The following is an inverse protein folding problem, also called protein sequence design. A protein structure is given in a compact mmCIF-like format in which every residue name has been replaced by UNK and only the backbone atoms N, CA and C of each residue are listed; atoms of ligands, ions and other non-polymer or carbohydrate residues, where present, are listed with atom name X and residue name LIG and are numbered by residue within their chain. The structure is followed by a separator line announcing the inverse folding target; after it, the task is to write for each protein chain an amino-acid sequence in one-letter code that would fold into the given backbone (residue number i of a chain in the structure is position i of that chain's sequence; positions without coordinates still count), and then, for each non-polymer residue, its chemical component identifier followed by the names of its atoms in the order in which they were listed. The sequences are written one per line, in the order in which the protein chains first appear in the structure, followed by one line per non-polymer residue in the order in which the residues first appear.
data_IF_918072058272
#
_entry.id   IF_918072058272
#
_cell.length_a   1.000
_cell.length_b   1.000
_cell.length_c   1.000
_cell.angle_alpha   90.00
_cell.angle_beta   90.00
_cell.angle_gamma   90.00
#
_symmetry.space_group_name_H-M   'P 1'
#
loop_
_entity.id
_entity.type
_entity.pdbx_description
1 polymer ?
#
# COMPACT_ATOMS: atom_id res chain seq x y z
N UNK A 1 1.15 -25.97 4.81
CA UNK A 1 0.21 -24.84 5.87
C UNK A 1 -0.55 -23.77 4.43
N UNK A 2 -1.55 -23.66 4.48
CA UNK A 2 -2.36 -22.70 3.80
C UNK A 2 -2.34 -21.71 4.49
N UNK A 3 -1.50 -20.42 3.46
CA UNK A 3 -1.35 -19.40 4.45
C UNK A 3 -2.52 -18.28 4.50
N UNK A 4 -3.52 -18.62 5.77
CA UNK A 4 -4.33 -17.88 5.96
C UNK A 4 -4.37 -16.49 5.50
N UNK A 5 -5.50 -16.08 5.05
CA UNK A 5 -5.32 -14.39 4.06
C UNK A 5 -5.96 -13.93 6.16
N UNK A 6 -5.23 -12.40 6.05
CA UNK A 6 -5.75 -11.92 6.69
C UNK A 6 -6.86 -10.53 6.32
N UNK A 7 -7.66 -10.99 6.08
CA UNK A 7 -8.57 -10.33 5.80
C UNK A 7 -9.03 -8.73 6.15
N UNK A 8 -8.53 -8.22 7.29
CA UNK A 8 -8.90 -7.48 8.16
C UNK A 8 -7.49 -6.05 7.22
N UNK A 9 -6.72 -6.94 6.80
CA UNK A 9 -5.51 -5.95 6.14
C UNK A 9 -6.17 -5.62 4.71
N UNK A 10 -6.81 -6.46 4.04
CA UNK A 10 -7.29 -6.17 2.96
C UNK A 10 -8.37 -5.13 2.80
N UNK A 11 -8.88 -4.58 3.83
CA UNK A 11 -10.24 -3.74 4.38
C UNK A 11 -9.48 -2.31 4.85
N UNK A 12 -7.82 -2.53 5.28
CA UNK A 12 -7.08 -1.31 5.43
C UNK A 12 -6.63 -0.72 3.94
N UNK A 13 -6.10 -1.56 2.98
CA UNK A 13 -5.82 -1.24 1.38
C UNK A 13 -7.41 -0.72 1.06
N UNK A 14 -8.71 -1.21 0.64
CA UNK A 14 -9.52 -0.55 0.32
C UNK A 14 -9.86 0.58 1.11
N UNK A 15 -9.85 0.79 2.52
CA UNK A 15 -9.96 1.89 2.87
C UNK A 15 -9.11 3.41 2.37
N UNK A 16 -8.06 2.84 2.17
CA UNK A 16 -6.69 4.16 1.74
C UNK A 16 -7.01 4.24 0.10
N UNK A 17 -7.52 3.32 -0.53
CA UNK A 17 -8.30 3.63 -2.01
C UNK A 17 -9.32 4.74 -1.86
N UNK A 18 -10.13 4.37 -0.74
CA UNK A 18 -11.50 5.48 -0.53
C UNK A 18 -11.31 6.54 -0.87
N UNK A 19 -10.25 6.78 0.72
CA UNK A 19 -9.56 8.11 0.57
C UNK A 19 -8.86 8.93 -0.24
N UNK A 20 -8.29 8.50 -1.33
CA UNK A 20 -7.32 8.71 -1.83
C UNK A 20 -8.61 9.22 -3.28
N UNK A 21 -9.46 8.33 -3.60
CA UNK A 21 -10.38 8.97 -4.70
C UNK A 21 -11.52 9.69 -4.11
N UNK A 22 -11.63 9.78 -2.73
CA UNK A 22 -12.47 10.79 -2.13
C UNK A 22 -11.78 12.27 -2.13
N UNK A 23 -10.80 12.19 -1.89
CA UNK A 23 -9.37 13.51 -2.17
C UNK A 23 -9.61 14.14 -3.43
N UNK A 24 -9.27 13.01 -4.46
CA UNK A 24 -9.23 13.59 -5.62
C UNK A 24 -10.73 14.25 -6.45
N UNK A 25 -11.94 13.47 -6.29
CA UNK A 25 -13.23 13.72 -6.13
C UNK A 25 -14.01 14.94 -5.79
N UNK A 26 -13.13 15.79 -4.85
CA UNK A 26 -14.17 16.89 -4.00
C UNK A 26 -14.82 16.23 -2.76
N UNK A 27 -14.84 14.96 -2.57
CA UNK A 27 -16.14 14.42 -1.52
C UNK A 27 -15.30 14.87 -0.44
N UNK A 28 -14.12 14.40 0.21
CA UNK A 28 -13.55 14.60 1.44
C UNK A 28 -12.00 15.50 0.75
N UNK A 29 -12.01 16.50 1.59
CA UNK A 29 -10.92 17.45 1.17
C UNK A 29 -9.62 16.88 2.03
N UNK A 30 -8.55 16.66 1.61
CA UNK A 30 -6.92 16.29 1.98
C UNK A 30 -6.72 15.35 2.91
N UNK A 31 -7.62 14.09 2.76
CA UNK A 31 -7.34 12.81 3.20
C UNK A 31 -6.83 11.76 2.86
N UNK A 32 -6.05 12.09 1.07
CA UNK A 32 -5.47 11.14 0.65
C UNK A 32 -3.91 10.71 0.96
N UNK A 33 -3.79 12.31 1.33
CA UNK A 33 -2.00 11.71 2.21
C UNK A 33 -2.17 10.50 3.47
N UNK A 34 -3.51 10.02 3.84
CA UNK A 34 -3.89 9.20 4.91
C UNK A 34 -3.77 8.05 4.55
N UNK A 35 -4.61 7.80 2.80
CA UNK A 35 -5.04 6.55 2.16
C UNK A 35 -3.39 6.22 1.74
N UNK A 36 -2.10 7.14 1.22
CA UNK A 36 -0.98 7.02 1.33
C UNK A 36 -0.14 6.51 2.25
N UNK A 37 -0.12 7.01 3.15
CA UNK A 37 0.07 6.65 4.52
C UNK A 37 0.14 5.22 5.29
N UNK A 38 -1.29 4.58 5.06
CA UNK A 38 -2.00 2.96 4.92
C UNK A 38 -0.97 2.32 4.20
N UNK A 39 -1.26 2.95 2.92
CA UNK A 39 -0.79 1.90 2.15
C UNK A 39 0.95 1.73 1.93
N UNK A 40 1.43 2.65 2.19
CA UNK A 40 3.04 2.43 2.27
C UNK A 40 3.51 1.77 3.43
N UNK A 41 3.05 2.27 4.69
CA UNK A 41 3.11 1.20 5.99
C UNK A 41 2.29 -0.55 5.41
N UNK A 42 1.62 -0.42 5.31
CA UNK A 42 0.81 -2.35 4.80
C UNK A 42 2.05 -3.17 3.70
N UNK A 43 2.61 -1.77 2.99
CA UNK A 43 3.35 -2.72 1.62
C UNK A 43 4.62 -3.19 2.42
N UNK A 44 5.18 -2.20 3.21
CA UNK A 44 6.17 -2.64 4.14
C UNK A 44 5.85 -3.64 5.34
N UNK A 45 4.90 -3.50 6.25
CA UNK A 45 4.54 -4.45 6.63
C UNK A 45 4.23 -5.97 5.97
N UNK A 46 3.95 -6.52 4.90
CA UNK A 46 3.65 -7.34 4.30
C UNK A 46 5.10 -7.52 3.36
N UNK A 47 5.90 -7.31 3.05
CA UNK A 47 7.60 -7.08 2.75
C UNK A 47 8.04 -8.31 4.10
N UNK A 48 7.60 -7.89 5.12
CA UNK A 48 8.42 -8.74 6.11
C UNK A 48 7.43 -10.05 6.74
N UNK A 49 6.37 -9.67 6.97
CA UNK A 49 5.04 -10.76 7.54
C UNK A 49 4.80 -12.06 6.68
N UNK A 50 5.34 -11.91 5.14
CA UNK A 50 5.22 -13.02 5.10
C UNK A 50 5.70 -13.58 4.12
N UNK A 51 7.47 -13.31 4.39
CA UNK A 51 8.32 -13.24 4.07
C UNK A 51 8.94 -15.00 4.65
N UNK A 52 8.34 -15.56 5.31
CA UNK A 52 8.93 -16.92 6.43
C UNK A 52 9.63 -16.55 7.59
N UNK A 53 10.35 -17.56 7.67
CA UNK A 53 11.01 -16.77 9.35
C UNK A 53 11.90 -16.75 9.37
N UNK A 54 12.96 -16.12 8.67
CA UNK A 54 14.00 -14.85 8.58
C UNK A 54 13.66 -14.74 7.16
N UNK A 55 12.63 -13.59 7.00
CA UNK A 55 12.89 -13.30 5.39
C UNK A 55 13.99 -12.02 5.03
N UNK A 56 15.06 -11.53 6.39
CA UNK A 56 16.44 -11.10 5.49
C UNK A 56 17.25 -11.57 4.90
N UNK A 57 17.03 -13.13 5.28
CA UNK A 57 18.10 -13.94 4.86
C UNK A 57 17.55 -14.60 3.32
N UNK A 58 16.43 -14.66 3.30
CA UNK A 58 16.80 -14.76 1.84
C UNK A 58 17.38 -13.93 0.82
N UNK A 59 17.53 -13.19 1.22
CA UNK A 59 18.09 -11.81 0.35
C UNK A 59 19.84 -12.78 0.50
N UNK A 60 20.50 -13.13 0.98
CA UNK A 60 21.86 -13.53 0.97
C UNK A 60 21.77 -14.09 -0.29
N UNK A 61 20.93 -14.81 -1.09
CA UNK A 61 20.84 -15.53 -2.83
C UNK A 61 20.47 -14.30 -3.81
N UNK A 62 21.35 -14.46 -4.60
CA UNK A 62 21.02 -13.31 -5.54
C UNK A 62 20.02 -14.13 -6.86
N UNK A 63 19.98 -15.29 -6.78
CA UNK A 63 18.80 -15.80 -7.29
C UNK A 63 17.11 -15.06 -6.66
N UNK A 64 17.31 -15.16 -5.29
CA UNK A 64 16.16 -14.62 -4.81
C UNK A 64 15.79 -13.03 -4.84
N UNK A 65 16.57 -12.25 -5.33
CA UNK A 65 16.85 -11.02 -5.17
C UNK A 65 16.01 -11.22 -7.28
N UNK A 66 16.73 -11.61 -7.77
CA UNK A 66 16.37 -11.62 -9.23
C UNK A 66 14.86 -12.10 -9.19
N UNK A 67 14.14 -12.82 -8.19
CA UNK A 67 12.91 -13.78 -8.50
C UNK A 67 11.72 -12.66 -7.68
N UNK A 68 12.55 -11.69 -6.94
CA UNK A 68 11.82 -10.86 -6.18
C UNK A 68 11.19 -9.83 -7.05
N UNK A 69 12.73 -9.06 -7.53
CA UNK A 69 12.29 -8.26 -9.06
C UNK A 69 11.35 -8.60 -9.76
N UNK A 70 11.98 -9.51 -10.64
CA UNK A 70 11.19 -10.02 -11.77
C UNK A 70 9.51 -10.06 -11.25
N UNK A 71 9.59 -10.90 -9.72
CA UNK A 71 7.53 -10.60 -9.77
C UNK A 71 7.29 -9.36 -9.14
N UNK A 72 7.73 -8.51 -8.92
CA UNK A 72 7.11 -6.71 -8.83
C UNK A 72 7.35 -6.50 -9.82
N UNK A 73 8.13 -6.83 -10.70
CA UNK A 73 8.01 -6.08 -12.33
C UNK A 73 6.85 -6.85 -12.99
N UNK A 74 6.23 -7.68 -13.04
CA UNK A 74 5.10 -8.75 -13.39
C UNK A 74 3.92 -7.97 -13.05
N UNK A 75 3.89 -7.66 -11.62
CA UNK A 75 2.79 -7.31 -11.08
C UNK A 75 2.77 -6.22 -11.22
N UNK A 76 3.29 -4.84 -11.48
CA UNK A 76 3.35 -3.67 -11.74
C UNK A 76 3.54 -2.88 -12.69
N UNK A 77 4.40 -3.26 -14.01
CA UNK A 77 4.71 -2.50 -14.77
C UNK A 77 3.84 -2.84 -16.06
N UNK A 78 3.20 -3.95 -16.27
CA UNK A 78 2.06 -4.14 -17.19
C UNK A 78 0.90 -3.35 -17.05
N UNK A 79 0.50 -2.87 -15.91
CA UNK A 79 -1.17 -2.10 -15.45
C UNK A 79 -0.26 -0.31 -15.86
N UNK A 80 0.57 -0.68 -15.15
CA UNK A 80 1.43 0.65 -14.71
C UNK A 80 1.75 1.39 -16.55
N UNK A 81 2.09 0.64 -17.35
CA UNK A 81 2.49 1.06 -18.59
C UNK A 81 1.56 1.08 -19.60
N UNK A 82 0.39 0.32 -19.61
CA UNK A 82 -0.74 0.24 -20.20
C UNK A 82 -1.62 1.32 -19.47
N UNK A 83 -1.41 1.79 -18.76
CA UNK A 83 -2.63 2.87 -18.12
C UNK A 83 -1.80 4.50 -18.80
N UNK A 84 -0.47 4.14 -18.93
CA UNK A 84 0.41 5.10 -19.44
C UNK A 84 0.36 5.40 -20.37
N UNK A 85 0.04 4.59 -21.75
CA UNK A 85 -0.74 4.52 -22.91
C UNK A 85 -1.44 5.02 -23.37
N UNK A 86 -2.90 4.19 -22.34
CA UNK A 86 -3.89 4.30 -22.23
C UNK A 86 -4.39 6.31 -22.12
N UNK A 87 -3.55 6.88 -21.42
CA UNK A 87 -3.45 8.59 -20.81
C UNK A 87 -2.70 8.79 -21.83
N UNK A 88 -1.53 8.88 -22.80
CA UNK A 88 -1.02 9.60 -23.99
C UNK A 88 -1.89 9.24 -25.47
N UNK A 89 -2.40 8.19 -25.62
CA UNK A 89 -3.30 7.87 -26.86
C UNK A 89 -4.69 8.52 -26.48
N UNK A 90 -5.37 8.90 -25.49
CA UNK A 90 -6.34 9.66 -25.45
C UNK A 90 -6.56 11.08 -24.74
N UNK A 91 -4.96 11.41 -23.89
CA UNK A 91 -5.25 12.72 -23.09
C UNK A 91 -3.72 13.32 -23.23
N UNK A 92 -3.29 13.45 -24.61
CA UNK A 92 -1.51 13.80 -24.99
C UNK A 92 -1.55 14.77 -24.23
N UNK A 93 -2.35 15.81 -24.82
CA UNK A 93 -1.97 17.33 -24.29
C UNK A 93 -2.06 17.79 -22.80
N UNK A 94 -3.04 16.69 -22.09
CA UNK A 94 -2.91 17.14 -20.66
C UNK A 94 -2.01 16.34 -19.19
N UNK A 95 -1.72 15.44 -19.66
CA UNK A 95 -1.08 14.33 -19.34
C UNK A 95 0.78 14.05 -19.54
N UNK A 96 1.40 14.17 -20.65
CA UNK A 96 2.20 13.93 -20.80
C UNK A 96 2.94 14.99 -22.01
N UNK A 97 2.24 15.98 -22.72
CA UNK A 97 2.97 16.98 -23.74
C UNK A 97 3.87 16.63 -24.95
N UNK A 98 4.28 15.80 -24.77
CA UNK A 98 5.41 14.90 -25.84
C UNK A 98 5.55 13.35 -25.55
N UNK A 99 6.35 12.65 -26.63
CA UNK A 99 6.73 11.76 -25.94
C UNK A 99 8.46 11.06 -25.03
N UNK A 100 9.25 12.50 -24.98
CA UNK A 100 9.85 12.00 -23.94
C UNK A 100 9.23 12.57 -22.78
N UNK A 101 8.25 13.03 -22.10
CA UNK A 101 8.02 12.79 -20.85
C UNK A 101 7.32 11.63 -20.78
N UNK A 102 6.60 11.16 -21.98
CA UNK A 102 6.26 9.32 -21.94
C UNK A 102 7.38 8.44 -21.23
N UNK A 103 8.38 8.60 -22.40
CA UNK A 103 9.53 7.87 -21.91
C UNK A 103 10.16 7.97 -20.29
N UNK A 104 9.96 9.49 -19.90
CA UNK A 104 10.48 9.53 -18.55
C UNK A 104 9.62 8.73 -17.91
N UNK A 105 7.87 9.39 -17.74
CA UNK A 105 7.60 8.22 -16.99
C UNK A 105 8.01 6.63 -17.21
N UNK A 106 7.91 5.81 -18.22
CA UNK A 106 8.12 4.90 -18.42
C UNK A 106 9.67 3.91 -17.56
N UNK A 107 10.26 5.29 -17.25
CA UNK A 107 11.52 4.68 -16.78
C UNK A 107 11.47 5.18 -15.13
N UNK A 108 10.41 5.84 -14.84
CA UNK A 108 10.03 6.55 -13.55
C UNK A 108 11.46 7.68 -13.30
N UNK A 109 11.61 8.47 -14.40
CA UNK A 109 12.25 9.83 -13.57
C UNK A 109 10.95 10.69 -13.76
N UNK A 110 9.99 10.76 -14.39
CA UNK A 110 8.93 11.80 -14.36
C UNK A 110 7.77 10.68 -13.87
N UNK A 111 7.08 11.65 -12.69
CA UNK A 111 6.06 10.78 -12.13
C UNK A 111 4.79 12.31 -11.66
N UNK A 112 4.15 12.88 -13.04
CA UNK A 112 3.24 13.71 -13.11
C UNK A 112 1.98 13.16 -12.56
N UNK A 113 0.82 13.71 -12.31
CA UNK A 113 -0.90 13.68 -11.51
C UNK A 113 -0.69 12.75 -10.66
N UNK A 114 -0.97 11.57 -10.46
CA UNK A 114 -0.96 10.79 -9.44
C UNK A 114 0.16 9.70 -9.49
N UNK A 115 1.01 9.28 -10.45
CA UNK A 115 1.58 8.85 -10.53
C UNK A 115 2.95 8.62 -9.89
N UNK A 116 3.32 9.71 -8.90
CA UNK A 116 4.11 9.70 -7.59
C UNK A 116 4.33 9.15 -7.19
N UNK A 117 3.50 8.36 -6.73
CA UNK A 117 3.25 6.87 -5.14
C UNK A 117 3.69 5.93 -5.55
N UNK A 118 3.07 5.71 -7.27
CA UNK A 118 3.59 4.48 -8.23
C UNK A 118 5.31 4.23 -7.90
N UNK A 119 5.74 5.58 -8.16
CA UNK A 119 7.06 6.00 -8.61
C UNK A 119 7.94 5.37 -7.33
N UNK A 120 7.24 6.00 -5.98
CA UNK A 120 7.97 6.01 -4.60
C UNK A 120 7.77 4.53 -4.33
N UNK A 121 7.18 3.84 -4.66
CA UNK A 121 6.76 2.29 -4.27
C UNK A 121 7.48 1.37 -5.22
N UNK A 122 8.16 1.81 -6.26
CA UNK A 122 8.66 0.87 -7.27
C UNK A 122 10.45 1.44 -6.33
N UNK A 123 10.58 2.90 -6.23
CA UNK A 123 11.69 2.65 -5.60
C UNK A 123 11.81 2.11 -4.07
N UNK A 124 10.82 1.94 -2.98
CA UNK A 124 11.18 1.08 -1.75
C UNK A 124 10.96 -0.06 -2.60
N UNK A 125 10.52 -1.13 -3.20
CA UNK A 125 10.88 -1.91 -3.62
C UNK A 125 12.08 -2.38 -4.44
N UNK A 126 12.79 -1.79 -4.70
CA UNK A 126 14.60 -1.71 -5.01
C UNK A 126 15.17 -1.38 -4.02
N UNK A 127 15.21 -0.45 -2.84
CA UNK A 127 15.67 -0.63 -1.95
C UNK A 127 15.62 -1.70 -0.92
N UNK A 128 14.00 -2.43 -0.46
CA UNK A 128 14.03 -3.43 0.32
C UNK A 128 14.69 -4.70 -0.03
N UNK A 129 15.60 -5.23 -0.78
CA UNK A 129 16.35 -6.38 -0.81
C UNK A 129 17.32 -5.72 -0.23
N UNK A 130 17.95 -4.61 -0.33
CA UNK A 130 19.46 -4.14 0.06
C UNK A 130 19.31 -3.80 1.75
N UNK A 131 17.97 -3.01 2.52
CA UNK A 131 17.45 -3.45 3.33
C UNK A 131 17.55 -4.30 4.57
N UNK A 132 17.13 -5.39 3.64
CA UNK A 132 16.86 -7.02 4.23
C UNK A 132 18.40 -7.29 4.16
N UNK A 133 18.84 -7.16 3.21
CA UNK A 133 20.71 -8.15 3.02
C UNK A 133 21.29 -7.34 4.28
N UNK A 134 20.84 -5.99 4.72
CA UNK A 134 21.85 -5.57 5.88
C UNK A 134 21.45 -5.44 7.16
N UNK A 135 20.39 -6.07 7.59
CA UNK A 135 19.29 -6.58 8.92
C UNK A 135 19.70 -8.32 8.83
N UNK A 136 20.01 -8.76 7.47
CA UNK A 136 20.60 -10.31 7.47
C UNK A 136 21.78 -10.42 7.82
N UNK A 137 22.76 -9.46 7.44
CA UNK A 137 24.15 -9.48 7.92
C UNK A 137 24.57 -9.75 9.24
N UNK A 138 23.78 -8.09 9.85
CA UNK A 138 23.96 -7.56 11.04
C UNK A 138 23.12 -8.67 12.00
N UNK A 139 22.20 -9.42 11.60
CA UNK A 139 21.46 -10.53 12.72
C UNK A 139 22.57 -11.71 12.39
N UNK A 140 22.92 -12.04 11.18
CA UNK A 140 24.03 -13.09 11.12
C UNK A 140 24.88 -13.26 12.11
N UNK A 141 25.67 -12.17 11.49
CA UNK A 141 27.68 -12.09 12.34
C UNK A 141 27.46 -10.79 13.70
N UNK A 142 26.46 -10.11 13.47
CA UNK A 142 27.08 -9.03 14.92
C UNK A 142 26.28 -9.43 16.33
N UNK A 143 24.60 -10.21 15.57
CA UNK A 143 23.53 -10.11 16.71
C UNK A 143 23.24 -11.87 16.66
N UNK A 144 23.72 -12.33 16.28
CA UNK A 144 23.95 -13.88 16.39
C UNK A 144 23.49 -14.55 18.02
N UNK A 145 24.21 -14.14 18.85
CA UNK A 145 24.31 -14.44 20.41
C UNK A 145 22.58 -14.06 20.97
N UNK A 146 21.97 -13.09 20.15
CA UNK A 146 20.42 -12.73 20.68
C UNK A 146 19.70 -13.52 20.16
N UNK A 147 19.89 -14.50 19.42
CA UNK A 147 18.84 -15.19 19.10
C UNK A 147 17.53 -14.50 18.13
N UNK A 148 16.67 -15.15 18.80
CA UNK A 148 15.05 -14.30 18.76
C UNK A 148 14.90 -12.82 19.09
N UNK A 149 15.75 -12.61 19.68
CA UNK A 149 15.99 -11.36 20.14
C UNK A 149 16.09 -10.18 19.60
N UNK A 150 17.00 -10.13 18.60
CA UNK A 150 17.80 -9.96 17.42
C UNK A 150 16.58 -9.05 16.84
N UNK A 151 15.44 -9.51 16.43
CA UNK A 151 14.20 -8.61 15.53
C UNK A 151 13.90 -7.19 16.59
N UNK A 152 13.93 -7.34 18.03
CA UNK A 152 14.03 -5.95 18.61
C UNK A 152 14.94 -5.09 17.84
N UNK A 153 15.87 -5.31 17.99
CA UNK A 153 17.35 -4.61 17.48
C UNK A 153 16.33 -3.80 16.10
N UNK A 154 15.99 -5.18 14.82
CA UNK A 154 15.98 -4.10 13.61
C UNK A 154 14.38 -3.17 14.21
N UNK A 155 13.63 -3.93 14.58
CA UNK A 155 12.61 -2.95 15.12
C UNK A 155 13.07 -1.47 15.60
N UNK A 156 14.02 -1.20 16.55
CA UNK A 156 14.59 0.27 16.84
C UNK A 156 15.26 0.40 15.89
N UNK A 157 16.37 0.14 15.31
CA UNK A 157 16.92 -0.03 13.94
C UNK A 157 15.59 0.95 12.78
N UNK A 158 14.65 0.06 12.67
CA UNK A 158 14.02 0.62 11.15
C UNK A 158 13.20 2.00 11.94
N UNK A 159 12.98 1.87 13.25
CA UNK A 159 12.04 3.02 13.77
C UNK A 159 12.61 4.16 13.56
N UNK A 160 14.35 4.29 13.96
CA UNK A 160 15.25 4.96 14.39
C UNK A 160 15.82 5.88 13.18
N UNK A 161 15.71 5.03 12.33
CA UNK A 161 15.94 5.16 10.70
C UNK A 161 15.32 5.94 10.17
N UNK A 162 13.79 5.51 10.34
CA UNK A 162 12.41 5.98 9.81
C UNK A 162 12.25 7.00 10.39
N UNK A 163 12.69 7.62 11.63
CA UNK A 163 12.63 9.35 12.47
C UNK A 163 13.92 9.86 11.83
N UNK A 164 15.10 9.49 11.43
CA UNK A 164 15.87 9.97 10.94
C UNK A 164 16.38 10.22 9.45
N UNK A 165 15.42 9.50 8.77
CA UNK A 165 14.96 9.83 7.21
C UNK A 165 13.63 11.00 6.77
N UNK A 166 12.56 10.71 7.70
CA UNK A 166 11.50 11.85 7.81
C UNK A 166 11.93 12.99 7.88
N UNK A 167 13.03 13.33 8.74
CA UNK A 167 13.80 14.78 8.57
C UNK A 167 15.32 15.36 8.03
N UNK A 168 15.63 14.20 7.45
CA UNK A 168 16.66 13.93 6.34
C UNK A 168 16.52 13.21 5.33
N UNK A 169 15.75 13.70 4.28
CA UNK A 169 14.98 12.61 2.99
C UNK A 169 15.78 11.92 2.60
N UNK A 170 15.96 10.99 1.90
CA UNK A 170 16.84 10.43 1.49
C UNK A 170 17.02 10.44 -0.40
N UNK A 171 16.08 10.99 -0.87
CA UNK A 171 16.12 11.42 -1.84
C UNK A 171 14.78 12.30 -2.30
N UNK A 172 14.74 13.07 -2.74
CA UNK A 172 13.89 13.92 -4.20
C UNK A 172 13.89 13.63 -5.09
N UNK A 173 12.75 12.66 -5.21
CA UNK A 173 12.09 12.17 -6.59
C UNK A 173 11.53 13.22 -7.38
N UNK A 174 12.03 13.63 -8.33
CA UNK A 174 11.02 14.64 -9.29
C UNK A 174 10.28 15.93 -8.39
N UNK A 175 11.65 16.88 -8.62
CA UNK A 175 11.25 18.40 -8.47
C UNK A 175 11.36 18.32 -6.95
N UNK A 176 10.95 19.45 -6.30
CA UNK A 176 11.41 20.26 -5.20
C UNK A 176 10.13 20.32 -4.28
N UNK A 177 8.86 19.70 -4.39
CA UNK A 177 7.28 19.67 -3.86
C UNK A 177 7.55 18.60 -2.73
N UNK A 178 6.77 19.24 -1.63
CA UNK A 178 6.73 18.40 -0.68
C UNK A 178 6.05 16.90 -0.77
N UNK A 179 5.81 16.71 -1.86
CA UNK A 179 4.62 15.09 -2.40
C UNK A 179 6.10 14.79 -2.67
N UNK A 180 7.30 15.31 -3.45
CA UNK A 180 8.49 14.13 -4.04
C UNK A 180 9.21 13.70 -3.14
N UNK A 181 9.13 14.17 -2.14
CA UNK A 181 10.30 13.26 -0.62
C UNK A 181 9.77 12.34 -0.61
N UNK A 182 10.77 11.04 -0.74
CA UNK A 182 10.60 9.78 -0.42
C UNK A 182 10.53 9.54 0.93
N UNK A 183 9.11 9.11 0.76
CA UNK A 183 8.94 8.52 2.04
C UNK A 183 9.14 7.02 2.77
N UNK A 184 9.92 6.72 2.35
CA UNK A 184 10.83 5.38 2.52
C UNK A 184 10.19 5.06 4.56
N UNK A 185 10.71 6.22 5.21
CA UNK A 185 10.19 6.00 6.77
C UNK A 185 8.45 5.37 7.00
N UNK A 186 7.89 5.46 6.05
CA UNK A 186 6.51 4.75 6.86
C UNK A 186 6.65 3.34 5.95
N UNK A 187 7.47 3.31 4.84
CA UNK A 187 7.65 1.54 4.76
C UNK A 187 8.86 1.29 5.90
N UNK A 188 9.77 1.84 6.47
CA UNK A 188 10.53 1.15 7.25
C UNK A 188 9.55 1.29 8.46
N UNK A 189 8.28 1.95 8.95
CA UNK A 189 7.88 1.78 10.38
C UNK A 189 6.70 0.54 10.10
N UNK A 190 6.34 0.20 8.66
CA UNK A 190 5.88 -1.19 8.17
C UNK A 190 6.56 -2.47 8.17
N UNK A 191 7.62 -2.23 7.86
CA UNK A 191 8.64 -3.06 8.39
C UNK A 191 8.74 -3.61 9.65
N UNK A 192 8.76 -2.49 10.20
CA UNK A 192 9.16 -2.59 12.18
C UNK A 192 7.79 -3.37 12.58
N UNK A 193 6.66 -3.15 12.34
CA UNK A 193 5.53 -3.85 12.50
C UNK A 193 5.25 -5.30 12.21
N UNK A 194 6.17 -5.18 10.82
CA UNK A 194 5.86 -6.91 10.35
C UNK A 194 7.02 -7.46 11.39
N UNK A 195 8.27 -7.08 11.74
CA UNK A 195 8.85 -8.15 12.65
C UNK A 195 8.47 -8.06 14.47
N UNK A 196 7.11 -7.24 14.73
CA UNK A 196 6.66 -6.77 15.82
C UNK A 196 5.68 -7.60 16.14
N UNK A 197 5.06 -7.95 14.66
CA UNK A 197 3.86 -8.84 14.75
C UNK A 197 4.57 -10.20 14.59
N UNK A 198 5.28 -10.64 14.07
CA UNK A 198 5.81 -11.92 13.69
C UNK A 198 6.66 -12.44 15.02
N UNK A 199 7.74 -11.95 15.77
CA UNK A 199 7.83 -11.84 17.17
C UNK A 199 6.97 -12.44 18.15
N UNK A 200 5.60 -11.53 17.62
CA UNK A 200 4.65 -11.76 19.07
C UNK A 200 4.09 -13.46 18.90
N UNK A 201 3.50 -13.16 17.30
CA UNK A 201 3.15 -14.70 16.94
C UNK A 201 3.52 -15.61 17.59
N UNK A 202 5.61 -15.84 17.52
CA UNK A 202 6.09 -16.94 17.62
C UNK A 202 5.57 -17.04 19.36
N UNK A 203 5.09 -16.21 20.26
CA UNK A 203 5.06 -16.51 21.83
C UNK A 203 3.64 -17.02 21.72
N UNK A 204 3.47 -18.33 22.30
CA UNK A 204 2.45 -18.94 23.09
C UNK A 204 1.55 -18.14 23.86
N UNK A 205 0.63 -17.32 23.19
CA UNK A 205 -0.31 -16.51 24.76
C UNK A 205 -0.90 -17.59 25.11
N UNK A 206 -1.24 -18.64 26.26
CA UNK A 206 -2.09 -19.08 26.75
C UNK A 206 -3.24 -18.04 27.70
N UNK A 207 -4.12 -17.55 26.50
CA UNK A 207 -4.97 -16.72 27.13
C UNK A 207 -6.02 -17.36 27.67
N UNK A 208 -7.03 -17.13 28.72
CA UNK A 208 -7.81 -18.10 29.14
C UNK A 208 -9.29 -17.35 28.32
N UNK A 209 -10.21 -18.15 28.01
CA UNK A 209 -10.84 -17.77 27.49
C UNK A 209 -12.03 -15.84 27.44
N UNK A 210 -11.90 -15.68 28.62
CA UNK A 210 -11.74 -14.42 29.19
C UNK A 210 -10.75 -13.19 28.39
N UNK A 211 -9.72 -13.79 28.94
CA UNK A 211 -9.17 -12.83 27.96
C UNK A 211 -9.04 -12.37 26.90
N UNK A 212 -8.95 -13.60 26.24
CA UNK A 212 -9.21 -13.18 24.66
C UNK A 212 -10.70 -12.96 24.38
N UNK A 213 -11.53 -12.53 24.80
CA UNK A 213 -12.84 -11.92 24.36
C UNK A 213 -12.57 -10.40 25.11
N UNK A 214 -11.98 -9.81 25.90
CA UNK A 214 -11.42 -8.52 25.99
C UNK A 214 -10.71 -7.86 25.33
N UNK A 215 -9.45 -8.44 24.91
CA UNK A 215 -8.62 -8.36 23.80
C UNK A 215 -9.10 -8.36 22.10
N UNK A 216 -10.13 -8.99 21.96
CA UNK A 216 -10.65 -8.87 20.68
C UNK A 216 -11.87 -7.60 20.50
N UNK A 217 -12.91 -7.46 21.96
CA UNK A 217 -13.15 -6.06 22.14
C UNK A 217 -12.12 -4.99 22.35
N UNK A 218 -11.47 -4.85 22.71
CA UNK A 218 -10.38 -3.80 22.37
C UNK A 218 -9.91 -3.86 21.41
N UNK A 219 -9.34 -4.60 20.44
CA UNK A 219 -8.70 -4.29 19.48
C UNK A 219 -10.01 -3.82 18.74
N UNK A 220 -11.28 -4.41 18.48
CA UNK A 220 -12.40 -4.07 17.26
C UNK A 220 -12.32 -2.43 17.74
N UNK A 221 -12.54 -1.89 19.61
CA UNK A 221 -12.22 -0.41 19.55
C UNK A 221 -11.84 0.09 19.03
N UNK A 222 -10.07 0.06 19.21
CA UNK A 222 -9.31 0.68 18.14
C UNK A 222 -9.27 0.73 17.10
N UNK A 223 -10.03 -0.36 16.01
CA UNK A 223 -9.69 -0.13 15.07
C UNK A 223 -10.60 0.99 14.62
N UNK A 224 -11.63 0.70 15.58
CA UNK A 224 -12.90 1.66 15.09
C UNK A 224 -12.39 2.61 15.16
N UNK A 225 -11.79 3.46 16.22
CA UNK A 225 -11.40 4.75 16.67
C UNK A 225 -10.30 4.74 15.76
N UNK A 226 -9.10 4.35 14.90
CA UNK A 226 -8.64 4.89 13.96
C UNK A 226 -9.03 4.93 12.99
N UNK A 227 -9.96 4.21 12.51
CA UNK A 227 -11.17 4.41 11.59
C UNK A 227 -11.35 5.71 10.87
N UNK A 228 -12.25 6.03 12.46
CA UNK A 228 -12.94 7.55 12.61
C UNK A 228 -11.75 8.44 12.85
N UNK A 229 -10.78 8.03 13.31
CA UNK A 229 -9.83 9.44 13.26
C UNK A 229 -8.95 9.62 12.34
N UNK A 230 -8.98 8.27 11.07
CA UNK A 230 -8.55 8.82 9.53
C UNK A 230 -9.75 9.07 8.73
N UNK A 231 -10.97 9.23 9.22
CA UNK A 231 -12.11 10.28 8.39
C UNK A 231 -12.23 11.35 9.38
N UNK A 232 -11.85 11.36 10.25
CA UNK A 232 -12.04 12.48 10.69
C UNK A 232 -11.24 13.57 11.05
N UNK A 233 -10.10 13.48 10.81
CA UNK A 233 -9.25 13.93 10.04
C UNK A 233 -8.87 14.97 9.02
N UNK A 234 -9.48 14.58 8.13
CA UNK A 234 -10.44 15.69 6.94
C UNK A 234 -10.55 17.54 7.70
N UNK A 235 -9.60 18.19 7.20
CA UNK A 235 -9.88 19.84 7.42
C UNK A 235 -11.36 19.99 7.09
N UNK A 236 -12.32 19.67 6.66
CA UNK A 236 -13.39 19.74 6.15
C UNK A 236 -14.25 19.39 7.35
N UNK A 237 -13.92 18.41 8.03
CA UNK A 237 -14.57 17.80 9.48
C UNK A 237 -14.26 19.00 10.36
N UNK A 238 -12.88 18.84 10.76
CA UNK A 238 -12.05 20.01 11.76
C UNK A 238 -12.51 21.14 11.53
N UNK A 239 -12.99 21.97 10.63
CA UNK A 239 -13.42 23.33 10.47
C UNK A 239 -14.93 23.41 10.66
N UNK A 240 -15.48 22.45 10.53
CA UNK A 240 -17.07 22.35 10.91
C UNK A 240 -16.97 22.16 12.63
N UNK A 241 -15.36 21.98 13.00
CA UNK A 241 -15.81 21.88 15.09
C UNK A 241 -15.00 22.92 15.34
N UNK A 242 -14.41 24.18 14.32
CA UNK A 242 -13.91 24.96 14.90
C UNK A 242 -12.11 25.01 14.91
N UNK A 243 -11.75 24.01 14.34
CA UNK A 243 -10.40 23.66 13.86
C UNK A 243 -10.06 24.35 12.77
N UNK A 244 -9.41 24.90 12.56
CA UNK A 244 -9.07 25.36 11.20
C UNK A 244 -7.26 24.88 11.43
N UNK A 245 -6.87 23.81 10.70
CA UNK A 245 -5.75 23.38 10.26
C UNK A 245 -5.35 23.47 8.85
N UNK A 246 -5.81 24.24 7.69
CA UNK A 246 -6.01 24.62 6.53
C UNK A 246 -3.84 24.79 5.93
N UNK A 247 -3.91 25.38 6.63
CA UNK A 247 -2.30 25.76 6.55
C UNK A 247 -1.14 24.89 7.15
N UNK A 248 -1.60 23.84 7.71
CA UNK A 248 -0.59 22.95 8.51
C UNK A 248 -0.60 21.65 8.37
N UNK A 249 -1.73 20.94 7.70
CA UNK A 249 -1.97 19.59 7.54
C UNK A 249 -1.29 19.40 6.08
N UNK A 250 -1.53 20.12 5.14
CA UNK A 250 -0.47 19.64 3.46
C UNK A 250 1.26 19.82 4.23
N UNK A 251 1.46 18.75 3.90
CA UNK A 251 2.75 18.40 3.54
C UNK A 251 3.23 16.97 4.69
N UNK A 252 4.51 16.97 3.96
CA UNK A 252 5.35 15.44 4.89
C UNK A 252 5.14 15.81 6.35
N UNK A 253 4.65 16.98 7.08
CA UNK A 253 4.66 17.17 8.36
C UNK A 253 3.97 16.05 8.92
N UNK A 254 2.77 15.63 9.03
CA UNK A 254 1.56 15.37 9.69
C UNK A 254 1.19 13.12 9.40
N UNK A 255 2.04 12.88 7.88
CA UNK A 255 2.01 11.75 7.35
C UNK A 255 2.62 10.28 8.41
N UNK A 256 3.55 10.59 8.92
CA UNK A 256 4.19 10.06 10.18
C UNK A 256 2.90 9.90 10.85
N UNK A 257 1.96 10.78 11.94
CA UNK A 257 1.39 10.40 12.35
C UNK A 257 0.57 9.53 12.01
N UNK A 258 0.02 9.10 10.45
CA UNK A 258 -0.91 8.48 9.91
C UNK A 258 -0.28 7.10 9.85
N UNK A 259 1.24 7.01 9.77
CA UNK A 259 1.88 5.98 9.68
C UNK A 259 2.02 5.18 11.20
N UNK A 260 1.70 5.98 12.31
CA UNK A 260 1.76 5.63 13.37
C UNK A 260 0.13 4.82 13.39
N UNK A 261 -1.06 5.29 13.13
CA UNK A 261 -2.36 4.91 12.80
C UNK A 261 -2.27 3.57 12.20
N UNK A 262 -1.49 3.35 11.39
CA UNK A 262 -1.43 2.11 10.60
C UNK A 262 -1.09 1.16 10.73
N UNK A 263 0.18 1.53 12.16
CA UNK A 263 1.23 0.44 12.53
C UNK A 263 -0.46 -0.19 13.38
N UNK A 264 -0.59 0.74 14.03
CA UNK A 264 -1.51 0.25 15.46
C UNK A 264 -2.92 -0.35 14.87
N UNK A 265 -3.66 -0.22 13.49
CA UNK A 265 -4.46 -0.69 12.92
C UNK A 265 -4.09 -2.28 12.77
N UNK A 266 -2.98 -1.80 11.94
CA UNK A 266 -2.17 -3.37 11.54
C UNK A 266 -2.12 -4.37 12.58
N UNK A 267 -1.45 -4.06 13.54
CA UNK A 267 -1.36 -5.00 14.82
C UNK A 267 -2.71 -5.41 15.30
N UNK A 268 -3.52 -4.84 15.55
CA UNK A 268 -5.13 -4.80 15.92
C UNK A 268 -5.56 -5.94 14.80
N UNK A 269 -5.79 -5.94 13.70
CA UNK A 269 -6.33 -6.49 12.71
C UNK A 269 -5.17 -8.05 12.40
N UNK A 270 -3.77 -8.00 12.86
CA UNK A 270 -3.52 -9.30 13.15
C UNK A 270 -3.48 -10.02 14.20
N UNK A 271 -3.74 -9.60 15.10
CA UNK A 271 -4.21 -10.39 16.70
C UNK A 271 -5.48 -10.50 16.80
N UNK A 272 -6.48 -9.73 16.46
CA UNK A 272 -8.24 -9.51 16.76
C UNK A 272 -8.74 -10.72 15.70
N UNK A 273 -9.34 -11.56 16.81
CA UNK A 273 -9.77 -13.10 15.81
C UNK A 273 -11.24 -13.08 15.77
N UNK A 274 -11.79 -12.44 16.48
CA UNK A 274 -12.99 -12.04 16.19
C UNK A 274 -14.18 -10.47 16.65
N UNK A 275 -15.27 -10.48 16.28
CA UNK A 275 -15.79 -8.80 16.51
C UNK A 275 -16.71 -8.84 15.36
N UNK A 276 -17.17 -7.41 15.21
CA UNK A 276 -18.16 -6.77 14.24
C UNK A 276 -17.34 -5.86 13.66
N UNK A 277 -16.09 -5.29 13.86
CA UNK A 277 -15.48 -4.30 13.49
C UNK A 277 -14.65 -5.30 12.43
N UNK A 278 -13.73 -6.07 12.81
CA UNK A 278 -12.84 -7.00 11.55
C UNK A 278 -13.37 -7.72 11.06
N UNK A 279 -14.88 -8.48 11.17
CA UNK A 279 -15.68 -9.06 10.63
C UNK A 279 -15.90 -7.70 9.26
N UNK A 280 -16.69 -6.72 9.32
CA UNK A 280 -16.71 -5.44 8.86
C UNK A 280 -15.57 -5.61 7.37
N UNK A 281 -14.42 -4.80 7.70
CA UNK A 281 -13.26 -4.77 7.03
C UNK A 281 -12.72 -5.86 5.91
N UNK A 282 -13.03 -7.16 7.10
CA UNK A 282 -12.40 -8.42 6.42
C UNK A 282 -13.86 -9.63 5.54
N UNK A 283 -14.97 -8.57 4.84
CA UNK A 283 -16.00 -8.63 4.20
C UNK A 283 -15.55 -9.57 3.20
N UNK A 284 -16.09 -10.32 2.44
CA UNK A 284 -15.96 -10.40 0.85
C UNK A 284 -15.87 -9.63 0.21
N UNK A 285 -16.78 -8.32 0.27
CA UNK A 285 -17.03 -7.68 -0.77
C UNK A 285 -15.39 -6.34 -0.93
N UNK A 286 -15.14 -5.91 0.70
CA UNK A 286 -13.61 -5.53 0.43
C UNK A 286 -12.89 -6.52 0.56
N UNK A 287 -12.47 -7.50 0.54
CA UNK A 287 -11.60 -8.58 -0.33
C UNK A 287 -10.99 -8.68 -1.39
N UNK A 288 -12.79 -8.79 -2.00
CA UNK A 288 -13.03 -8.49 -3.58
C UNK A 288 -12.32 -7.08 -3.87
N UNK A 289 -12.97 -5.90 -3.89
CA UNK A 289 -12.08 -4.78 -4.27
C UNK A 289 -10.75 -4.62 -3.85
N UNK A 290 -10.44 -4.78 -2.40
CA UNK A 290 -8.85 -4.54 -2.18
C UNK A 290 -8.15 -5.47 -3.12
N UNK A 291 -8.55 -6.10 -3.88
CA UNK A 291 -7.43 -6.74 -5.12
C UNK A 291 -7.11 -6.14 -6.26
N UNK A 292 -8.58 -5.46 -6.34
CA UNK A 292 -8.54 -4.37 -7.56
C UNK A 292 -8.49 -2.88 -7.55
N UNK A 293 -7.42 -2.71 -6.25
CA UNK A 293 -7.39 -1.24 -5.40
C UNK A 293 -5.87 -0.55 -6.54
N UNK A 294 -5.42 -1.29 -6.52
CA UNK A 294 -3.97 -0.83 -8.13
C UNK A 294 -4.75 -0.53 -9.20
N UNK A 295 -5.88 -1.23 -9.54
CA UNK A 295 -6.35 -0.80 -11.22
C UNK A 295 -7.65 0.25 -10.57
N UNK A 296 -7.95 0.44 -9.48
CA UNK A 296 -9.22 1.61 -9.10
C UNK A 296 -7.86 2.59 -8.85
N UNK A 297 -6.63 2.45 -8.35
CA UNK A 297 -5.47 3.40 -8.12
C UNK A 297 -4.94 4.43 -9.92
N UNK A 298 -5.03 3.35 -10.75
CA UNK A 298 -4.50 3.70 -12.09
C UNK A 298 -5.51 4.75 -12.59
N UNK A 299 -6.58 4.46 -12.83
CA UNK A 299 -7.39 4.62 -13.51
C UNK A 299 -8.21 5.96 -12.86
N UNK A 300 -8.80 6.24 -11.40
CA UNK A 300 -9.61 7.10 -11.28
C UNK A 300 -9.74 8.69 -11.67
N UNK A 301 -7.85 8.76 -11.54
CA UNK A 301 -7.78 10.56 -12.37
C UNK A 301 -8.28 10.33 -13.67
N UNK A 302 -8.04 9.58 -14.73
CA UNK A 302 -8.17 9.00 -16.18
C UNK A 302 -9.55 9.83 -16.21
N UNK A 303 -10.67 8.79 -15.38
CA UNK A 303 -11.76 9.29 -15.34
C UNK A 303 -12.56 10.48 -14.35
N UNK A 304 -11.68 11.26 -13.69
CA UNK A 304 -11.64 12.75 -12.77
C UNK A 304 -11.55 13.41 -13.93
N UNK A 305 -10.44 13.63 -14.96
CA UNK A 305 -10.34 14.40 -15.60
C UNK A 305 -11.55 14.64 -16.63
N UNK A 306 -11.81 13.61 -17.43
CA UNK A 306 -13.28 13.33 -17.78
C UNK A 306 -14.48 13.95 -17.75
N UNK A 307 -14.43 13.29 -16.06
CA UNK A 307 -15.80 14.07 -15.42
C UNK A 307 -16.00 15.50 -15.31
N UNK A 308 -14.73 15.89 -15.04
CA UNK A 308 -14.68 17.84 -14.58
C UNK A 308 -15.66 18.61 -15.23
N UNK A 309 -15.92 18.62 -16.41
CA UNK A 309 -17.06 19.22 -17.27
C UNK A 309 -18.23 18.82 -16.89
N UNK A 310 -18.83 17.81 -16.64
CA UNK A 310 -19.79 17.29 -16.56
C UNK A 310 -20.71 16.89 -14.89
N UNK A 311 -19.79 16.44 -14.31
CA UNK A 311 -20.07 16.64 -13.22
C UNK A 311 -19.02 17.30 -12.14
N UNK A 312 -19.78 17.78 -11.62
CA UNK A 312 -19.50 19.16 -10.14
C UNK A 312 -18.65 18.05 -9.01
N UNK A 313 -17.48 18.38 -8.44
CA UNK A 313 -16.83 17.88 -7.22
C UNK A 313 -17.63 17.79 -6.15
N UNK A 314 -17.35 16.61 -5.59
CA UNK A 314 -18.26 16.00 -4.21
C UNK A 314 -18.54 14.51 -4.56
N UNK A 315 -19.61 14.38 -3.51
CA UNK A 315 -20.35 13.25 -3.29
C UNK A 315 -20.76 12.49 -5.04
N UNK A 316 -21.59 13.20 -5.77
CA UNK A 316 -21.59 12.48 -7.00
C UNK A 316 -20.65 12.18 -7.97
N UNK A 317 -19.77 13.22 -7.56
CA UNK A 317 -18.96 12.56 -8.61
C UNK A 317 -17.65 12.11 -7.87
N UNK A 318 -17.19 11.13 -6.58
CA UNK A 318 -17.03 10.35 -5.93
C UNK A 318 -17.94 9.49 -6.12
N UNK A 319 -19.09 8.88 -6.29
CA UNK A 319 -19.47 7.72 -6.52
C UNK A 319 -19.85 7.34 -8.16
N UNK A 320 -19.74 8.05 -8.80
CA UNK A 320 -19.69 8.07 -10.47
C UNK A 320 -17.98 7.63 -11.23
N UNK A 321 -16.57 8.32 -10.27
CA UNK A 321 -15.82 7.85 -10.71
C UNK A 321 -15.28 6.19 -9.87
N UNK A 322 -15.60 6.14 -8.55
CA UNK A 322 -15.75 5.05 -7.91
C UNK A 322 -16.15 3.78 -8.73
N UNK A 323 -17.79 3.67 -9.16
CA UNK A 323 -18.29 2.82 -9.76
C UNK A 323 -17.57 2.55 -11.16
N UNK A 324 -17.28 3.47 -11.99
CA UNK A 324 -16.43 3.43 -13.11
C UNK A 324 -14.71 2.52 -13.20
N UNK A 325 -14.23 3.32 -12.23
CA UNK A 325 -12.70 2.54 -11.66
C UNK A 325 -13.17 1.51 -11.28
N UNK A 326 -13.76 0.78 -10.64
CA UNK A 326 -14.28 -0.49 -10.07
C UNK A 326 -14.34 -1.07 -11.64
N UNK A 327 -15.39 -1.00 -12.25
CA UNK A 327 -15.68 -1.51 -13.85
C UNK A 327 -14.44 -1.81 -14.62
N UNK A 328 -13.34 -0.76 -14.81
CA UNK A 328 -12.44 -0.83 -15.07
C UNK A 328 -11.25 -1.72 -14.94
N UNK A 329 -11.63 -2.00 -13.31
CA UNK A 329 -10.64 -2.57 -12.59
C UNK A 329 -10.97 -4.30 -12.37
N UNK A 330 -11.88 -4.39 -13.01
CA UNK A 330 -12.11 -5.79 -12.56
C UNK A 330 -11.83 -6.40 -14.27
N UNK A 331 -12.33 -5.81 -15.42
CA UNK A 331 -11.68 -6.05 -16.80
C UNK A 331 -10.39 -6.24 -16.65
N UNK A 332 -9.79 -4.98 -16.15
CA UNK A 332 -7.97 -5.23 -16.33
C UNK A 332 -7.33 -6.03 -15.29
N UNK A 333 -8.02 -6.36 -14.24
CA UNK A 333 -7.48 -7.87 -13.61
C UNK A 333 -7.66 -8.84 -14.30
N UNK A 334 -8.77 -8.82 -14.51
CA UNK A 334 -8.64 -10.66 -14.86
C UNK A 334 -7.96 -10.37 -16.06
N UNK A 335 -7.67 -9.54 -17.15
CA UNK A 335 -7.14 -10.00 -18.37
C UNK A 335 -5.77 -9.69 -18.76
N UNK A 336 -5.20 -8.63 -17.24
CA UNK A 336 -3.93 -8.17 -17.09
C UNK A 336 -3.22 -8.25 -15.69
N UNK A 337 -3.92 -8.04 -15.05
CA UNK A 337 -3.16 -7.59 -13.33
C UNK A 337 -2.73 -8.83 -13.24
N UNK A 338 -3.75 -10.22 -12.86
CA UNK A 338 -3.71 -11.54 -12.13
C UNK A 338 -3.08 -12.16 -13.34
N UNK A 339 -2.85 -12.62 -14.42
CA UNK A 339 -2.02 -13.37 -15.58
C UNK A 339 -0.96 -12.44 -15.55
N UNK A 340 -0.41 -11.29 -15.44
CA UNK A 340 0.92 -11.18 -15.25
C UNK A 340 1.43 -11.61 -14.39
N UNK A 341 1.11 -10.84 -12.97
CA UNK A 341 1.02 -11.22 -11.85
C UNK A 341 1.56 -12.61 -11.27
N UNK A 342 0.97 -13.29 -11.77
CA UNK A 342 1.11 -15.22 -11.94
C UNK A 342 2.15 -15.61 -12.69
N UNK A 343 2.50 -14.88 -14.29
CA UNK A 343 3.40 -15.35 -15.13
C UNK A 343 4.99 -14.72 -14.23
N UNK A 344 5.12 -13.84 -13.41
CA UNK A 344 6.15 -13.50 -12.80
C UNK A 344 6.10 -14.28 -11.53
N UNK A 345 5.45 -15.17 -11.07
CA UNK A 345 5.68 -15.98 -9.90
C UNK A 345 6.06 -17.07 -10.51
N UNK A 346 5.86 -17.48 -11.52
CA UNK A 346 5.85 -19.01 -12.41
C UNK A 346 6.81 -19.09 -13.45
N UNK A 347 6.89 -17.89 -14.03
CA UNK A 347 8.42 -17.45 -15.61
C UNK A 347 7.22 -18.88 -16.46
N UNK A 348 6.28 -19.25 -16.54
CA UNK A 348 5.48 -20.30 -17.29
C UNK A 348 4.58 -19.72 -18.60
N UNK A 349 4.51 -19.67 -19.37
CA UNK A 349 4.10 -19.53 -20.91
C UNK A 349 3.39 -20.20 -21.23
N UNK A 350 3.28 -21.34 -20.36
CA UNK A 350 2.18 -22.81 -21.27
C UNK A 350 1.41 -22.53 -19.72
N UNK A 351 1.44 -22.15 -18.57
CA UNK A 351 0.53 -21.41 -17.51
C UNK A 351 -0.40 -20.22 -18.14
N UNK A 352 0.45 -19.13 -18.82
CA UNK A 352 -0.66 -18.23 -18.98
C UNK A 352 -1.00 -18.37 -20.24
N UNK A 353 -1.15 -19.55 -20.98
CA UNK A 353 -1.72 -19.80 -22.38
C UNK A 353 -2.63 -20.66 -21.81
N UNK A 354 -2.54 -21.55 -20.97
CA UNK A 354 -3.88 -21.98 -20.12
C UNK A 354 -4.58 -21.23 -19.66
N UNK A 355 -4.12 -20.09 -18.82
CA UNK A 355 -5.12 -19.23 -18.48
C UNK A 355 -6.05 -18.06 -19.26
N UNK A 356 -5.31 -17.77 -20.35
CA UNK A 356 -6.51 -17.42 -21.25
C UNK A 356 -7.26 -18.31 -22.55
N UNK A 357 -7.06 -18.98 -22.08
CA UNK A 357 -7.43 -20.39 -23.57
C UNK A 357 -8.87 -20.48 -22.52
N UNK A 358 -9.21 -20.63 -20.64
CA UNK A 358 -9.90 -20.64 -19.73
C UNK A 358 -10.96 -20.00 -19.57
N UNK A 359 -10.25 -18.29 -20.14
CA UNK A 359 -11.11 -17.18 -20.49
C UNK A 359 -12.34 -17.24 -22.02
N UNK A 360 -11.40 -17.85 -22.63
CA UNK A 360 -12.23 -17.85 -23.97
C UNK A 360 -13.21 -19.00 -24.31
N UNK A 361 -12.54 -20.07 -23.66
CA UNK A 361 -13.66 -21.65 -23.43
C UNK A 361 -14.19 -22.40 -22.66
N UNK A 362 -15.54 -21.67 -22.61
CA UNK A 362 -16.59 -21.98 -21.25
C UNK A 362 -16.74 -23.52 -22.31
N UNK A 363 -16.51 -24.42 -21.43
CA UNK A 363 -17.01 -26.01 -21.84
C UNK A 363 -17.88 -25.68 -21.20
#
# INVERSE_FOLDING_TARGET
MEKKRLAGLDGIRLWAIILIVAEHTGFITENGAVGVALCFVLSGFLAVYIGGEHPEEKFFSLKKWIQYYVQRAFRILPMYYFCIAFYFYFYPSICFGSWDSVLRHFTFREAGIHFWYLQQEVFMYLFLPLIMLILGILGHFVLKKLGDKKEWVYIVLLLGFAYYFKHHPLLHLYGNNSMQVFRIYLFMMGMATGYFCRMMKRREWNLSKGKAVVGNVAANLVILAVFLVTLLSSPMFLIKVGIDIRGQYYGVGHDMYFGVLAMVWIVCAVFCTAGPIVKFFGNPVFVHLSERSFGIYLFHMLLRINATAAVPDGYKSFMIIMFFSICIAEVLYVILEKPMGDFGKHLSFKKLGQYYKGLFVRE
#
